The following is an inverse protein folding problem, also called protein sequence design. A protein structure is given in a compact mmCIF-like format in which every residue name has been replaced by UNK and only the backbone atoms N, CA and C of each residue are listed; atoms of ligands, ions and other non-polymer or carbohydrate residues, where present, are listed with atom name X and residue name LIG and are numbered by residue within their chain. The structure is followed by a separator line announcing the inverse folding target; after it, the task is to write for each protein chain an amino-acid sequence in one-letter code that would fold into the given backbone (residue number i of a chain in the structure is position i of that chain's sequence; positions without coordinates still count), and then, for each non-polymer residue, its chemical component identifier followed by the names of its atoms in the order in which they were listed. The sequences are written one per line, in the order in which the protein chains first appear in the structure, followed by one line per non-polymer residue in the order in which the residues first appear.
data_IF_673992410175
#
_entry.id   IF_673992410175
#
_cell.length_a   1.000
_cell.length_b   1.000
_cell.length_c   1.000
_cell.angle_alpha   90.00
_cell.angle_beta   90.00
_cell.angle_gamma   90.00
#
_symmetry.space_group_name_H-M   'P 1'
#
loop_
_entity.id
_entity.type
_entity.pdbx_description
1 polymer ?
#
# COMPACT_ATOMS: atom_id res chain seq x y z
N UNK A 1 -9.02 -5.28 22.78
CA UNK A 1 -10.33 -4.35 22.43
C UNK A 1 -11.15 -4.39 23.66
N UNK A 2 -11.75 -3.52 23.26
CA UNK A 2 -12.71 -2.97 24.64
C UNK A 2 -13.49 -1.91 23.92
N UNK A 3 -14.87 -2.16 23.87
CA UNK A 3 -16.38 -1.55 23.24
C UNK A 3 -16.76 -1.29 25.09
N UNK A 4 -17.09 0.63 25.51
CA UNK A 4 -17.80 0.92 26.71
C UNK A 4 -17.09 0.11 27.91
N UNK A 5 -16.12 -0.06 27.67
CA UNK A 5 -15.45 -0.62 28.58
C UNK A 5 -15.33 -2.63 29.04
N UNK A 6 -15.99 -3.22 28.63
CA UNK A 6 -16.13 -4.68 28.52
C UNK A 6 -15.25 -5.16 27.15
N UNK A 7 -14.24 -6.52 27.19
CA UNK A 7 -13.92 -7.16 26.39
C UNK A 7 -14.49 -7.60 25.11
N UNK A 8 -13.99 -6.94 23.58
CA UNK A 8 -14.46 -7.65 22.53
C UNK A 8 -14.14 -8.21 22.32
N UNK A 9 -14.36 -9.63 21.71
CA UNK A 9 -14.13 -10.72 21.20
C UNK A 9 -14.37 -10.59 19.26
N UNK A 10 -13.94 -10.42 18.86
CA UNK A 10 -13.51 -10.51 17.54
C UNK A 10 -13.78 -11.95 16.85
N UNK A 11 -14.62 -11.76 15.92
CA UNK A 11 -14.67 -12.96 14.63
C UNK A 11 -13.58 -12.48 14.03
N UNK A 12 -12.50 -13.36 13.21
CA UNK A 12 -11.44 -13.57 13.06
C UNK A 12 -11.48 -14.24 12.12
N UNK A 13 -10.70 -13.76 10.65
CA UNK A 13 -11.19 -14.79 9.56
C UNK A 13 -9.79 -13.84 8.54
N UNK A 14 -9.88 -15.10 7.73
CA UNK A 14 -8.33 -14.32 6.40
C UNK A 14 -9.32 -14.18 5.23
N UNK A 15 -8.80 -12.87 4.79
CA UNK A 15 -9.50 -12.39 3.01
C UNK A 15 -8.11 -12.05 2.31
N UNK A 16 -7.77 -12.45 1.48
CA UNK A 16 -6.53 -12.89 0.73
C UNK A 16 -5.18 -12.73 1.23
N UNK A 17 -5.15 -13.83 2.17
CA UNK A 17 -4.05 -13.38 3.04
C UNK A 17 -4.01 -12.49 4.14
N UNK A 18 -4.58 -11.52 4.21
CA UNK A 18 -5.00 -10.79 5.42
C UNK A 18 -5.86 -11.07 6.60
N UNK A 19 -5.67 -11.10 7.62
CA UNK A 19 -6.14 -11.44 8.76
C UNK A 19 -7.36 -9.98 8.91
N UNK A 20 -8.30 -10.27 9.25
CA UNK A 20 -9.28 -9.47 9.34
C UNK A 20 -10.45 -9.85 10.61
N UNK A 21 -10.31 -8.98 11.33
CA UNK A 21 -11.39 -9.12 12.46
C UNK A 21 -13.03 -8.15 12.63
N UNK A 22 -13.59 -9.19 12.28
CA UNK A 22 -15.40 -8.59 12.43
C UNK A 22 -15.73 -8.13 13.90
N UNK A 23 -15.91 -7.03 14.46
CA UNK A 23 -16.52 -6.88 15.37
C UNK A 23 -17.99 -5.93 15.34
N UNK A 24 -18.84 -6.98 16.38
CA UNK A 24 -20.08 -5.84 16.38
C UNK A 24 -19.91 -4.82 17.79
N UNK A 25 -20.05 -3.04 17.18
CA UNK A 25 -19.72 -2.23 18.28
C UNK A 25 -21.14 -1.97 19.42
N UNK A 26 -20.84 -1.75 20.44
CA UNK A 26 -22.04 -1.42 21.26
C UNK A 26 -21.88 0.30 21.71
N UNK A 27 -22.78 1.32 21.79
CA UNK A 27 -23.09 2.41 21.75
C UNK A 27 -21.78 2.45 22.99
N UNK A 28 -21.14 3.52 22.73
CA UNK A 28 -20.30 4.25 23.31
C UNK A 28 -18.80 4.46 22.35
N UNK A 29 -17.64 3.88 23.51
CA UNK A 29 -16.42 4.43 22.72
C UNK A 29 -15.84 3.32 22.63
N UNK A 30 -15.14 2.87 21.48
CA UNK A 30 -14.56 1.45 21.53
C UNK A 30 -13.11 1.44 20.83
N UNK A 31 -12.18 0.89 22.04
CA UNK A 31 -10.47 0.97 21.54
C UNK A 31 -10.25 -0.45 21.01
N UNK A 32 -8.91 -0.09 19.97
CA UNK A 32 -8.75 -1.34 19.56
C UNK A 32 -7.00 -1.30 19.51
N UNK A 33 -6.07 -1.92 20.69
CA UNK A 33 -5.37 -2.01 20.13
C UNK A 33 -3.92 -3.17 20.07
N UNK A 34 -3.21 -3.46 19.11
CA UNK A 34 -2.46 -3.93 18.74
C UNK A 34 -1.49 -3.80 18.93
N UNK A 35 -0.25 -4.80 19.15
CA UNK A 35 1.03 -4.60 19.77
C UNK A 35 1.57 -6.26 19.19
N UNK A 36 2.51 -6.15 18.42
CA UNK A 36 3.71 -7.10 17.91
C UNK A 36 5.06 -6.99 18.06
N UNK A 37 5.57 -8.01 17.93
CA UNK A 37 7.07 -7.67 16.96
C UNK A 37 7.22 -8.65 15.32
N UNK A 38 7.59 -7.95 14.84
CA UNK A 38 8.31 -8.43 13.79
C UNK A 38 9.83 -8.85 13.98
N UNK A 39 10.29 -10.31 13.30
CA UNK A 39 11.38 -10.53 13.00
C UNK A 39 11.85 -10.74 11.78
N UNK A 40 13.39 -10.50 10.92
CA UNK A 40 13.49 -11.00 9.62
C UNK A 40 12.56 -11.99 9.07
N UNK A 41 12.00 -11.71 7.95
CA UNK A 41 11.42 -12.58 6.79
C UNK A 41 11.91 -14.02 6.55
N UNK A 42 11.01 -14.55 5.82
CA UNK A 42 11.10 -15.64 5.15
C UNK A 42 12.19 -15.50 3.82
N UNK A 43 11.72 -16.87 3.18
CA UNK A 43 12.38 -16.23 1.73
C UNK A 43 11.71 -14.96 0.80
N UNK A 44 11.79 -14.16 0.20
CA UNK A 44 11.21 -13.78 -1.08
C UNK A 44 9.69 -14.20 -1.22
N UNK A 45 8.89 -13.63 -1.01
CA UNK A 45 7.63 -14.34 -1.79
C UNK A 45 7.25 -14.41 -3.50
N UNK A 46 7.48 -15.65 -3.98
CA UNK A 46 6.96 -15.93 -5.19
C UNK A 46 5.85 -15.53 -5.43
N UNK A 47 5.33 -14.81 -7.35
CA UNK A 47 4.47 -14.68 -7.64
C UNK A 47 3.44 -15.87 -8.42
N UNK A 48 2.36 -15.84 -7.66
CA UNK A 48 1.78 -16.75 -8.07
C UNK A 48 0.72 -16.47 -9.55
N UNK A 49 0.20 -18.05 -10.18
CA UNK A 49 -0.33 -17.23 -11.62
C UNK A 49 -1.81 -16.89 -11.12
N UNK A 50 -2.43 -16.89 -10.02
CA UNK A 50 -3.39 -16.12 -9.59
C UNK A 50 -3.49 -14.91 -9.72
N UNK A 51 -2.21 -14.49 -8.67
CA UNK A 51 -1.69 -13.39 -7.93
C UNK A 51 -1.46 -12.42 -9.52
N UNK A 52 -0.76 -12.95 -10.42
CA UNK A 52 -0.18 -12.51 -11.16
C UNK A 52 -1.41 -11.66 -12.22
N UNK A 53 -2.76 -12.40 -12.83
CA UNK A 53 -3.37 -12.25 -13.29
C UNK A 53 -4.68 -11.70 -12.80
N UNK A 54 -4.42 -11.39 -11.48
CA UNK A 54 -5.04 -10.58 -10.66
C UNK A 54 -4.49 -9.30 -10.11
N UNK A 55 -3.45 -9.46 -10.52
CA UNK A 55 -2.48 -7.76 -10.36
C UNK A 55 -2.20 -7.42 -11.29
N UNK A 56 -2.42 -7.36 -12.71
CA UNK A 56 -2.73 -7.23 -14.05
C UNK A 56 -3.99 -6.15 -14.22
N UNK A 57 -4.83 -6.81 -13.59
CA UNK A 57 -6.61 -5.79 -13.98
C UNK A 57 -6.37 -4.62 -12.90
N UNK A 58 -7.06 -3.40 -13.95
CA UNK A 58 -7.78 -2.45 -13.42
C UNK A 58 -8.84 -2.52 -12.22
N UNK A 59 -8.10 -1.54 -11.55
CA UNK A 59 -9.19 -1.81 -9.90
C UNK A 59 -9.87 -0.67 -9.83
N UNK A 60 -10.54 -0.37 -8.88
CA UNK A 60 -11.16 0.98 -8.40
C UNK A 60 -10.82 2.35 -8.30
N UNK A 61 -9.32 2.07 -7.97
CA UNK A 61 -8.58 3.06 -7.94
C UNK A 61 -7.08 3.39 -8.78
N UNK A 62 -6.94 1.96 -9.45
CA UNK A 62 -6.14 1.55 -10.40
C UNK A 62 -6.58 1.53 -11.71
N UNK A 63 -7.24 2.63 -12.79
CA UNK A 63 -7.43 1.98 -13.75
C UNK A 63 -6.72 2.24 -14.94
N UNK A 64 -5.66 1.15 -14.82
CA UNK A 64 -4.36 1.15 -15.94
C UNK A 64 -4.95 0.82 -18.02
N UNK A 65 -5.97 0.40 -17.26
CA UNK A 65 -6.63 0.95 -18.93
C UNK A 65 -7.32 2.36 -19.56
N UNK A 66 -7.19 2.95 -18.91
CA UNK A 66 -7.30 4.75 -18.85
C UNK A 66 -6.05 5.31 -19.36
N UNK A 67 -4.48 4.95 -18.99
CA UNK A 67 -3.26 5.17 -19.12
C UNK A 67 -2.28 4.08 -19.82
N UNK A 68 -3.03 3.54 -20.32
CA UNK A 68 -2.34 2.55 -21.37
C UNK A 68 -1.09 3.58 -22.86
N UNK A 69 -1.93 4.32 -23.17
CA UNK A 69 -1.51 5.32 -24.27
C UNK A 69 -0.14 6.06 -23.65
N UNK A 70 -0.49 6.54 -22.15
CA UNK A 70 0.23 7.33 -21.35
C UNK A 70 1.48 6.39 -21.15
N UNK A 71 1.45 5.59 -20.23
CA UNK A 71 2.36 4.76 -19.58
C UNK A 71 3.09 4.73 -21.12
N UNK A 72 2.60 3.85 -22.55
CA UNK A 72 3.37 3.33 -23.36
C UNK A 72 4.47 4.73 -24.13
N UNK A 73 3.90 5.77 -23.95
CA UNK A 73 4.81 7.01 -24.56
C UNK A 73 5.73 7.19 -23.88
N UNK A 74 5.68 7.12 -22.46
CA UNK A 74 6.65 7.93 -21.25
C UNK A 74 7.76 6.92 -21.10
N UNK A 75 7.40 5.83 -21.32
CA UNK A 75 7.92 4.62 -20.15
C UNK A 75 9.07 3.65 -21.69
N UNK A 76 10.16 3.66 -21.54
CA UNK A 76 10.83 2.29 -22.47
C UNK A 76 10.70 0.93 -21.57
N UNK A 77 9.68 0.16 -22.15
CA UNK A 77 8.99 -1.21 -21.86
C UNK A 77 10.33 -2.60 -22.57
N UNK A 78 10.97 -1.94 -22.72
CA UNK A 78 12.28 -2.87 -23.36
C UNK A 78 13.48 -2.57 -22.17
N UNK A 79 13.18 -1.83 -21.31
CA UNK A 79 14.18 -2.38 -19.94
C UNK A 79 14.19 -3.15 -19.15
N UNK A 80 14.87 -3.70 -18.26
CA UNK A 80 14.93 -4.90 -17.75
C UNK A 80 13.37 -4.69 -16.28
N UNK A 81 12.97 -5.76 -16.32
CA UNK A 81 12.15 -5.69 -15.61
C UNK A 81 12.37 -4.94 -14.01
N UNK A 82 13.18 -4.88 -13.27
CA UNK A 82 13.89 -3.97 -11.95
C UNK A 82 13.97 -2.72 -12.09
N UNK A 83 14.76 -2.40 -13.57
CA UNK A 83 15.02 -1.12 -13.74
C UNK A 83 13.41 -0.23 -14.40
N UNK A 84 12.87 -0.78 -15.22
CA UNK A 84 11.39 -0.70 -15.19
C UNK A 84 10.66 -0.12 -14.16
N UNK A 85 10.55 -1.31 -13.59
CA UNK A 85 9.69 -0.72 -11.64
C UNK A 85 10.25 0.30 -11.14
N UNK A 86 11.48 0.43 -11.25
CA UNK A 86 12.49 1.80 -9.74
C UNK A 86 12.11 2.87 -10.94
N UNK A 87 12.46 2.88 -12.25
CA UNK A 87 12.05 4.28 -13.31
C UNK A 87 10.89 4.71 -13.11
N UNK A 88 9.91 3.67 -13.04
CA UNK A 88 8.25 4.56 -13.06
C UNK A 88 8.15 4.95 -11.56
N UNK A 89 8.56 4.18 -10.47
CA UNK A 89 8.77 4.92 -9.26
C UNK A 89 9.12 6.35 -8.93
N UNK A 90 10.17 5.78 -9.49
CA UNK A 90 11.17 7.57 -9.72
C UNK A 90 9.86 8.12 -10.31
N UNK A 91 9.95 8.40 -11.15
CA UNK A 91 9.24 9.29 -12.30
C UNK A 91 8.20 9.70 -11.55
N UNK A 92 7.29 9.10 -10.68
CA UNK A 92 6.03 9.62 -9.82
C UNK A 92 6.03 10.20 -8.91
N UNK A 93 7.62 9.85 -8.40
CA UNK A 93 8.33 11.01 -7.36
C UNK A 93 8.38 12.33 -7.35
N UNK A 94 8.56 12.66 -8.91
CA UNK A 94 9.03 13.61 -9.25
C UNK A 94 7.94 14.19 -9.73
N UNK A 95 6.73 13.64 -10.17
CA UNK A 95 5.94 14.09 -10.76
C UNK A 95 4.86 14.75 -9.54
N UNK A 96 4.67 14.05 -8.18
CA UNK A 96 3.56 14.41 -7.37
C UNK A 96 4.78 14.97 -6.37
N UNK A 97 3.48 16.19 -5.74
CA UNK A 97 4.12 16.80 -4.54
C UNK A 97 3.22 15.94 -3.53
N UNK A 98 3.66 15.76 -2.59
CA UNK A 98 3.13 15.16 -1.17
C UNK A 98 2.71 16.18 -0.23
N UNK A 99 1.18 15.79 -0.02
CA UNK A 99 0.44 17.18 0.58
C UNK A 99 -0.68 16.49 1.26
N UNK A 100 -0.36 16.29 2.50
CA UNK A 100 -1.63 15.81 3.51
C UNK A 100 -2.66 17.14 3.51
N UNK A 101 -3.66 16.15 3.14
CA UNK A 101 -4.93 16.38 3.00
C UNK A 101 -5.85 16.87 1.81
N UNK A 102 -4.44 16.53 0.76
CA UNK A 102 -4.78 16.99 -0.58
C UNK A 102 -5.69 15.69 -1.50
N UNK A 103 -5.92 14.73 -1.06
CA UNK A 103 -6.63 13.33 -1.58
C UNK A 103 -8.21 13.46 -0.32
N UNK A 104 -8.99 12.92 -1.67
CA UNK A 104 -10.58 12.55 -1.16
C UNK A 104 -10.32 11.12 -1.38
N UNK A 105 -11.29 10.51 -0.49
CA UNK A 105 -11.23 9.51 -0.73
C UNK A 105 -12.08 8.60 -1.98
N UNK A 106 -11.65 9.25 -2.71
CA UNK A 106 -12.92 8.79 -3.94
C UNK A 106 -11.92 9.02 -5.17
N UNK A 107 -10.43 9.59 -5.12
CA UNK A 107 -9.77 10.12 -6.05
C UNK A 107 -9.11 8.65 -6.23
N UNK A 108 -8.78 8.79 -7.82
CA UNK A 108 -8.53 7.73 -8.37
C UNK A 108 -6.89 7.71 -9.02
N UNK A 109 -6.11 7.45 -9.35
CA UNK A 109 -5.03 7.19 -10.32
C UNK A 109 -4.81 8.55 -11.54
N UNK A 110 -5.88 8.86 -12.08
CA UNK A 110 -6.41 9.42 -13.06
C UNK A 110 -6.71 10.94 -12.36
N UNK A 111 -7.17 11.02 -11.54
CA UNK A 111 -7.20 12.10 -10.60
C UNK A 111 -6.05 12.81 -9.92
N UNK A 112 -5.07 12.12 -9.21
CA UNK A 112 -3.86 11.98 -8.72
C UNK A 112 -2.68 12.31 -9.66
N UNK A 113 -2.72 12.25 -11.06
CA UNK A 113 -2.04 12.68 -11.95
C UNK A 113 -2.33 14.13 -12.43
N UNK A 114 -3.75 14.39 -12.48
CA UNK A 114 -4.15 15.24 -13.11
C UNK A 114 -3.76 16.85 -11.76
N UNK A 115 -3.63 15.99 -10.79
CA UNK A 115 -3.61 17.51 -9.24
C UNK A 115 -2.19 17.51 -9.06
N UNK A 116 -1.17 16.65 -9.58
CA UNK A 116 0.09 16.68 -8.99
C UNK A 116 0.27 16.67 -7.62
N UNK A 117 -0.40 16.00 -7.01
CA UNK A 117 -0.36 15.58 -5.63
C UNK A 117 -0.88 14.89 -5.17
N UNK A 118 -0.73 14.48 -3.93
CA UNK A 118 -1.30 13.59 -2.85
C UNK A 118 -0.72 12.89 -1.50
N UNK A 119 -1.12 11.84 -1.39
CA UNK A 119 -0.57 11.22 0.01
C UNK A 119 0.22 9.78 -0.15
N UNK A 120 0.59 8.59 0.11
CA UNK A 120 1.16 7.80 0.20
C UNK A 120 0.23 7.12 -0.64
N UNK A 121 -0.75 6.73 -0.42
CA UNK A 121 -2.58 5.83 -1.05
C UNK A 121 -2.11 6.00 -2.79
N UNK A 122 -2.02 7.65 -2.82
CA UNK A 122 -2.42 8.08 -4.03
C UNK A 122 -1.18 7.95 -5.22
N UNK A 123 0.28 7.78 -4.22
CA UNK A 123 1.77 7.41 -4.90
C UNK A 123 1.31 6.35 -5.48
N UNK A 124 0.93 5.12 -4.45
CA UNK A 124 0.56 3.68 -4.38
C UNK A 124 0.15 3.40 -6.19
N UNK A 125 -1.33 4.46 -5.88
CA UNK A 125 -2.29 4.03 -6.73
C UNK A 125 -2.04 4.47 -8.25
N UNK A 126 -1.22 5.89 -8.44
CA UNK A 126 -0.76 6.12 -9.80
C UNK A 126 0.67 5.18 -9.80
N UNK A 127 1.53 4.95 -9.16
CA UNK A 127 2.56 3.78 -9.64
C UNK A 127 1.85 2.13 -10.26
N UNK A 128 1.01 1.60 -9.21
CA UNK A 128 0.04 0.89 -9.84
C UNK A 128 -0.37 0.72 -10.82
N UNK A 129 -1.08 2.09 -11.63
CA UNK A 129 -1.70 2.07 -12.62
C UNK A 129 -0.88 1.78 -13.66
N UNK A 130 0.48 3.04 -13.56
CA UNK A 130 1.23 3.29 -14.52
C UNK A 130 2.01 1.55 -15.03
N UNK A 131 2.67 1.13 -14.06
CA UNK A 131 2.90 -0.42 -14.30
C UNK A 131 1.97 -1.60 -14.66
N UNK A 132 0.67 -1.59 -14.66
CA UNK A 132 -0.37 -2.66 -14.99
C UNK A 132 -0.03 -1.74 -16.38
N UNK A 133 -0.08 -0.20 -16.63
CA UNK A 133 -0.47 -0.22 -18.24
C UNK A 133 0.51 -0.99 -19.22
N UNK A 134 2.28 -0.98 -18.33
CA UNK A 134 3.17 -1.36 -18.69
C UNK A 134 2.93 -3.38 -18.82
N UNK A 135 1.89 -3.98 -18.56
CA UNK A 135 2.20 -4.85 -18.16
C UNK A 135 2.88 -5.45 -17.15
N UNK A 136 3.12 -5.01 -16.20
CA UNK A 136 3.40 -5.67 -14.79
C UNK A 136 2.71 -5.50 -13.87
N UNK A 137 2.68 -6.68 -13.70
CA UNK A 137 1.74 -6.88 -12.46
C UNK A 137 2.08 -6.39 -11.29
N UNK A 138 1.24 -5.85 -10.33
CA UNK A 138 1.38 -4.72 -9.04
C UNK A 138 0.45 -4.71 -8.20
N UNK A 139 0.35 -4.82 -7.18
CA UNK A 139 -0.56 -4.45 -5.44
C UNK A 139 -0.48 -3.32 -4.67
N UNK A 140 -1.35 -3.13 -4.51
CA UNK A 140 -0.96 -2.22 -2.99
C UNK A 140 -0.59 -2.96 -1.75
N UNK A 141 0.78 -2.34 -1.07
CA UNK A 141 0.55 -3.04 0.22
C UNK A 141 0.68 -2.23 1.38
N UNK A 142 -0.42 -2.26 2.61
CA UNK A 142 -0.27 -1.31 3.50
C UNK A 142 0.69 -2.15 4.60
N UNK A 143 1.76 -0.99 4.90
CA UNK A 143 2.57 -1.50 5.69
C UNK A 143 2.58 -0.55 7.50
N UNK A 144 3.61 -1.46 8.40
CA UNK A 144 4.56 -0.42 9.06
C UNK A 144 5.22 -0.56 8.78
N UNK A 145 5.65 1.34 8.64
CA UNK A 145 6.86 2.33 8.14
C UNK A 145 8.16 2.62 9.01
N UNK A 146 8.94 1.96 10.18
CA UNK A 146 10.18 2.42 10.49
C UNK A 146 10.53 3.42 9.70
N UNK A 147 10.94 4.71 10.45
CA UNK A 147 11.12 6.33 9.98
C UNK A 147 10.68 7.10 9.08
N UNK A 148 9.15 6.14 9.04
CA UNK A 148 8.37 7.28 8.75
C UNK A 148 8.05 8.29 10.04
N UNK A 149 7.82 9.71 9.18
CA UNK A 149 7.43 10.86 10.64
C UNK A 149 6.55 12.10 9.47
N UNK A 150 5.25 12.36 9.90
CA UNK A 150 4.59 11.60 11.46
C UNK A 150 4.40 10.23 11.06
N UNK A 151 4.65 9.48 11.75
CA UNK A 151 4.72 8.15 12.19
C UNK A 151 2.74 7.84 11.65
N UNK A 152 2.73 7.18 10.96
CA UNK A 152 1.13 6.60 10.31
C UNK A 152 1.25 5.58 9.82
N UNK A 153 0.09 4.42 9.57
CA UNK A 153 0.07 3.33 8.44
C UNK A 153 0.64 4.08 7.07
N UNK A 154 1.51 3.40 6.34
CA UNK A 154 1.95 3.73 5.24
C UNK A 154 1.33 2.56 4.22
N UNK A 155 0.97 3.48 2.66
CA UNK A 155 1.14 2.23 1.81
C UNK A 155 2.46 2.67 0.30
N UNK A 156 2.50 0.92 0.05
CA UNK A 156 3.97 1.26 -1.01
C UNK A 156 3.11 0.39 -1.75
N UNK A 157 4.01 0.14 -2.85
CA UNK A 157 3.48 -0.92 -3.67
C UNK A 157 4.55 -2.09 -4.34
N UNK A 158 3.80 -3.25 -4.36
CA UNK A 158 4.81 -4.51 -4.72
C UNK A 158 4.35 -5.04 -6.25
N UNK A 159 5.69 -4.60 -6.80
CA UNK A 159 5.98 -5.01 -8.18
C UNK A 159 6.18 -6.56 -8.39
N UNK A 160 5.53 -7.48 -9.65
CA UNK A 160 6.15 -8.46 -10.11
C UNK A 160 7.84 -8.28 -10.67
N UNK A 161 9.01 -8.92 -9.89
CA UNK A 161 10.12 -8.50 -10.54
C UNK A 161 10.94 -10.05 -11.22
N UNK A 162 10.96 -10.38 -12.09
CA UNK A 162 11.37 -11.97 -12.52
C UNK A 162 10.46 -12.91 -11.57
N UNK A 163 9.07 -13.08 -11.29
CA UNK A 163 8.67 -13.85 -10.33
C UNK A 163 8.71 -13.76 -9.29
N UNK A 164 8.96 -12.94 -8.80
CA UNK A 164 9.30 -12.75 -7.35
C UNK A 164 8.24 -10.94 -7.11
N UNK A 165 7.65 -10.50 -5.52
CA UNK A 165 7.39 -9.65 -5.20
C UNK A 165 8.47 -8.98 -4.45
N UNK A 166 8.33 -7.73 -5.74
CA UNK A 166 9.67 -6.40 -4.57
C UNK A 166 8.74 -5.28 -4.44
N UNK A 167 8.77 -4.75 -3.31
CA UNK A 167 8.58 -3.37 -2.77
C UNK A 167 9.42 -1.97 -3.05
N UNK A 168 8.65 -1.01 -4.07
CA UNK A 168 8.81 0.14 -4.31
C UNK A 168 8.04 0.65 -3.38
N UNK A 169 8.60 2.11 -3.04
CA UNK A 169 7.79 3.24 -2.55
C UNK A 169 8.41 4.76 -3.54
N UNK A 170 7.21 5.04 -4.12
CA UNK A 170 7.58 6.16 -4.61
C UNK A 170 7.28 7.75 -3.75
N UNK A 171 6.95 7.28 -2.41
CA UNK A 171 7.10 8.37 -1.78
C UNK A 171 8.36 8.60 -1.06
N UNK A 172 9.28 7.70 -1.35
CA UNK A 172 11.06 7.49 -0.12
C UNK A 172 10.61 8.39 1.25
N UNK A 173 9.69 8.13 1.60
CA UNK A 173 9.54 8.24 3.31
C UNK A 173 9.76 7.53 4.44
N UNK A 174 9.83 6.44 3.92
CA UNK A 174 10.87 5.39 4.32
C UNK A 174 11.73 4.10 3.74
N UNK A 175 12.56 3.49 4.30
CA UNK A 175 13.51 2.42 3.76
C UNK A 175 12.58 1.37 3.90
N UNK A 176 12.70 0.81 1.76
CA UNK A 176 11.51 -0.40 1.65
C UNK A 176 12.10 -1.74 2.66
N UNK A 177 13.66 -1.59 2.84
CA UNK A 177 14.29 -2.80 3.74
C UNK A 177 13.72 -3.03 5.08
N UNK A 178 12.95 -1.34 5.69
CA UNK A 178 12.42 -1.98 7.42
C UNK A 178 10.85 -2.12 7.29
N UNK A 179 10.59 -1.96 5.94
CA UNK A 179 8.31 -1.78 6.18
C UNK A 179 7.89 -3.23 6.48
N UNK A 180 7.02 -3.29 7.67
CA UNK A 180 6.31 -4.61 7.74
C UNK A 180 5.32 -4.61 7.26
N UNK A 181 5.04 -5.93 6.24
CA UNK A 181 3.78 -5.82 5.84
C UNK A 181 2.60 -6.01 6.65
N UNK A 182 1.52 -5.53 6.14
CA UNK A 182 0.05 -5.96 7.04
C UNK A 182 -0.98 -6.61 5.87
N UNK A 183 -0.80 -6.19 4.97
CA UNK A 183 -2.06 -6.87 4.05
C UNK A 183 -1.85 -6.10 2.66
N UNK A 184 -2.03 -7.13 1.71
CA UNK A 184 -2.06 -6.31 0.39
C UNK A 184 -3.19 -6.84 -0.43
N UNK A 185 -3.56 -6.00 -1.58
CA UNK A 185 -4.87 -5.96 -2.43
C UNK A 185 -4.36 -5.05 -3.80
N UNK A 186 -5.44 -5.64 -4.38
CA UNK A 186 -5.52 -4.40 -6.10
C UNK A 186 -5.12 -3.25 -5.93
N UNK A 187 -5.86 -2.28 -4.96
CA UNK A 187 -5.84 -1.10 -4.57
C UNK A 187 -6.25 -0.97 -2.81
N UNK A 188 -6.20 0.28 -2.49
CA UNK A 188 -6.84 0.88 -1.17
C UNK A 188 -8.77 0.48 -1.14
N UNK A 189 -9.28 -0.40 -1.91
CA UNK A 189 -9.98 -0.83 -1.39
C UNK A 189 -10.51 -1.97 -0.89
N UNK A 190 -8.99 -2.96 -1.18
CA UNK A 190 -9.05 -4.24 -0.76
C UNK A 190 -7.82 -4.28 0.71
N UNK A 191 -7.49 -2.71 1.32
CA UNK A 191 -6.60 -2.85 1.81
C UNK A 191 -7.06 -1.80 3.06
N UNK A 192 -8.12 -1.61 3.20
CA UNK A 192 -8.73 -0.80 4.21
C UNK A 192 -8.39 -0.99 5.62
N UNK A 193 -7.99 -0.15 6.14
CA UNK A 193 -7.55 -0.57 7.55
C UNK A 193 -9.10 -0.75 8.56
N UNK A 194 -10.28 0.34 7.96
CA UNK A 194 -11.41 -0.11 8.66
C UNK A 194 -12.43 0.43 7.81
N UNK A 195 -13.63 -0.43 7.93
CA UNK A 195 -14.74 -0.21 7.22
C UNK A 195 -15.70 -0.74 8.35
N UNK A 196 -16.69 0.45 8.14
CA UNK A 196 -17.74 0.55 8.77
C UNK A 196 -19.37 0.42 8.16
N UNK A 197 -19.88 -0.62 8.87
CA UNK A 197 -21.39 -0.79 8.16
C UNK A 197 -22.73 -0.84 9.02
N UNK A 198 -23.63 -0.70 8.55
CA UNK A 198 -24.49 -0.35 9.18
C UNK A 198 -25.30 0.71 10.61
N UNK A 199 -24.43 1.79 10.76
CA UNK A 199 -24.69 2.45 11.92
C UNK A 199 -23.37 3.77 11.78
N UNK A 200 -23.47 4.95 12.35
CA UNK A 200 -22.31 6.34 12.52
C UNK A 200 -21.95 5.80 13.57
N UNK A 201 -20.57 5.92 12.91
CA UNK A 201 -19.39 5.61 13.97
C UNK A 201 -18.50 6.71 13.31
N UNK A 202 -17.96 7.55 14.13
CA UNK A 202 -16.71 8.38 13.87
C UNK A 202 -15.27 7.87 14.24
N UNK A 203 -14.15 7.78 13.74
CA UNK A 203 -12.61 6.84 13.88
C UNK A 203 -12.11 8.35 14.77
N UNK A 204 -12.21 8.09 15.82
CA UNK A 204 -11.07 8.93 16.50
C UNK A 204 -9.62 9.02 16.66
N UNK A 205 -9.22 9.10 17.93
CA UNK A 205 -7.65 9.01 17.98
C UNK A 205 -7.44 7.74 17.07
N UNK A 206 -6.53 8.09 16.17
CA UNK A 206 -5.35 6.61 15.67
C UNK A 206 -3.96 7.27 16.07
N UNK A 207 -3.11 6.39 16.71
CA UNK A 207 -1.89 6.19 16.74
C UNK A 207 -1.45 4.79 16.96
N UNK A 208 0.12 5.42 15.35
CA UNK A 208 0.54 4.51 15.08
C UNK A 208 1.99 4.36 15.63
N UNK A 209 2.37 3.81 15.83
CA UNK A 209 4.33 3.59 15.99
C UNK A 209 5.01 2.46 15.68
N UNK A 210 5.96 2.38 15.36
CA UNK A 210 6.46 1.29 14.48
C UNK A 210 8.21 1.69 14.49
N UNK A 211 8.82 0.87 15.27
CA UNK A 211 10.34 1.38 15.64
C UNK A 211 11.39 0.25 14.96
N UNK A 212 12.62 0.24 14.64
CA UNK A 212 13.45 -1.11 14.27
C UNK A 212 14.79 -0.86 15.15
N UNK A 213 15.22 -2.39 15.54
CA UNK A 213 16.89 -2.13 15.86
C UNK A 213 17.42 -1.84 14.81
N UNK A 214 18.57 -0.61 15.06
CA UNK A 214 19.81 -0.33 14.63
C UNK A 214 19.29 0.80 13.65
N UNK A 215 20.03 1.64 13.28
CA UNK A 215 20.04 2.41 11.87
C UNK A 215 19.63 2.02 10.59
N UNK A 216 18.83 3.04 10.37
CA UNK A 216 17.88 3.10 8.82
C UNK A 216 18.62 2.95 7.94
N UNK A 217 18.79 2.56 6.79
CA UNK A 217 19.06 2.74 5.77
C UNK A 217 18.61 4.14 5.08
N UNK A 218 19.14 4.26 4.37
CA UNK A 218 18.51 5.73 3.36
C UNK A 218 17.76 5.39 2.51
N UNK A 219 16.36 5.71 1.68
CA UNK A 219 15.06 5.22 1.05
C UNK A 219 15.34 5.67 -0.57
N UNK A 220 15.56 4.49 -1.21
CA UNK A 220 15.79 4.67 -2.54
C UNK A 220 14.71 4.09 -3.45
N UNK A 221 14.75 3.84 -4.88
CA UNK A 221 13.94 3.30 -6.05
C UNK A 221 14.37 2.04 -6.47
N UNK A 222 15.21 1.35 -5.79
CA UNK A 222 15.56 -0.10 -6.27
C UNK A 222 14.25 -1.09 -5.47
N UNK A 223 13.76 -1.98 -6.51
CA UNK A 223 12.80 -2.70 -5.96
C UNK A 223 13.53 -3.88 -4.87
N UNK A 224 13.14 -3.86 -3.67
CA UNK A 224 13.34 -4.43 -2.68
C UNK A 224 12.40 -6.22 -2.80
N UNK A 225 12.94 -7.19 -2.39
CA UNK A 225 11.85 -8.33 -2.00
C UNK A 225 11.51 -7.82 -0.73
N UNK A 226 10.41 -7.75 -0.43
CA UNK A 226 9.69 -8.24 1.06
C UNK A 226 9.49 -9.40 1.46
N UNK A 227 10.08 -9.98 2.89
CA UNK A 227 9.98 -11.30 2.85
C UNK A 227 8.05 -11.36 3.23
#
# INVERSE_FOLDING_TARGET
MLSGGEPLQPEEFEVDGARVHRLRLNPGDTTVTYSASAEDGGPPRAVTPAEWATALRPSRYCPSDQLEGFATTEFDRSLPRAELVGTVAAWVHRRLVYTSGASRPVDTAVDTLLAGQGVCRDYAHLTITLLRALEVPARLVAVYAPGLSPMDFHAVVEADVDGTWCVVDATRLAPTSSLVRICHGRDAADTAFLTLFGGGATLGELTVTATADGDLPVPDDAPFPLP
#
